data_IF_739250133254
#
_entry.id   IF_739250133254
#
_cell.length_a   1.000
_cell.length_b   1.000
_cell.length_c   1.000
_cell.angle_alpha   90.00
_cell.angle_beta   90.00
_cell.angle_gamma   90.00
#
_symmetry.space_group_name_H-M   'P 1'
#
loop_
_entity.id
_entity.type
_entity.pdbx_description
1 polymer ?
#
# COMPACT_ATOMS: atom_id res chain seq x y z
N UNK A 1 6.78 0.85 10.65
CA UNK A 1 5.91 1.14 11.17
C UNK A 1 4.79 0.25 11.13
N UNK A 2 3.81 0.32 11.81
CA UNK A 2 2.79 0.11 11.68
C UNK A 2 1.59 0.36 11.33
N UNK A 3 0.71 -0.63 10.64
CA UNK A 3 -1.07 0.06 10.29
C UNK A 3 -2.00 -1.36 10.64
N UNK A 4 -3.03 -1.02 11.10
CA UNK A 4 -3.89 -1.77 11.20
C UNK A 4 -5.72 -1.82 10.14
N UNK A 5 -5.55 -2.62 9.53
CA UNK A 5 -6.64 -3.01 8.26
C UNK A 5 -7.85 -3.67 9.60
N UNK A 6 -8.79 -2.30 9.58
CA UNK A 6 -9.84 -2.56 10.11
C UNK A 6 -11.34 -2.46 9.88
N UNK A 7 -11.45 -2.66 8.19
CA UNK A 7 -12.69 -2.71 7.71
C UNK A 7 -13.47 -3.79 7.97
N UNK A 8 -14.58 -3.23 8.11
CA UNK A 8 -15.88 -3.98 8.16
C UNK A 8 -15.83 -4.98 9.23
N UNK A 9 -15.96 -6.59 9.82
CA UNK A 9 -15.77 -6.94 11.14
C UNK A 9 -14.33 -7.86 11.42
N UNK A 10 -13.22 -7.01 10.58
CA UNK A 10 -11.92 -7.61 10.99
C UNK A 10 -11.15 -6.68 11.42
N UNK A 11 -10.10 -7.25 12.40
CA UNK A 11 -8.89 -5.94 12.60
C UNK A 11 -7.84 -6.88 12.63
N UNK A 12 -6.78 -5.92 12.49
CA UNK A 12 -5.23 -6.94 12.04
C UNK A 12 -4.22 -5.41 11.30
N UNK A 13 -3.00 -6.10 12.59
CA UNK A 13 -1.32 -5.25 12.08
C UNK A 13 -1.10 -5.56 10.96
N UNK A 14 -0.47 -4.91 10.06
CA UNK A 14 -0.11 -5.06 8.52
C UNK A 14 1.17 -4.33 9.60
N UNK A 15 2.92 -5.03 8.96
CA UNK A 15 3.79 -4.33 9.63
C UNK A 15 4.57 -3.89 8.27
N UNK A 16 5.83 -3.04 8.27
CA UNK A 16 6.34 -2.41 7.04
C UNK A 16 7.46 -3.95 6.62
N UNK A 17 7.70 -4.32 7.50
CA UNK A 17 8.87 -5.71 7.30
C UNK A 17 7.81 -6.76 6.67
N UNK A 18 6.65 -6.59 5.95
CA UNK A 18 5.96 -7.91 5.58
C UNK A 18 5.63 -8.92 6.53
N UNK A 19 6.07 -8.22 8.43
CA UNK A 19 5.00 -9.56 9.15
C UNK A 19 3.29 -8.63 9.30
N UNK A 20 2.69 -9.78 9.62
CA UNK A 20 1.51 -9.49 10.22
C UNK A 20 0.65 -10.48 10.90
N UNK A 21 -0.30 -10.04 11.25
CA UNK A 21 -1.35 -10.54 12.40
C UNK A 21 -1.03 -11.31 13.82
N UNK A 22 -0.07 -9.93 14.16
CA UNK A 22 0.84 -10.40 15.70
C UNK A 22 1.48 -8.91 15.72
N UNK A 23 1.66 -9.15 17.14
CA UNK A 23 2.21 -7.63 17.92
C UNK A 23 3.62 -8.09 17.59
N UNK A 24 4.49 -8.59 16.68
CA UNK A 24 5.78 -9.07 16.82
C UNK A 24 6.31 -9.12 18.45
N UNK A 25 5.70 -9.40 19.34
CA UNK A 25 5.88 -10.20 20.82
C UNK A 25 5.91 -11.42 20.94
N UNK A 26 4.50 -11.84 21.14
CA UNK A 26 4.39 -13.15 20.69
C UNK A 26 2.22 -13.13 21.35
N UNK A 27 1.53 -11.81 21.01
CA UNK A 27 0.03 -11.79 20.79
C UNK A 27 -0.43 -12.22 19.25
N UNK A 28 -1.47 -13.07 19.21
CA UNK A 28 -1.48 -13.09 17.98
C UNK A 28 -3.00 -11.56 18.02
N UNK A 29 -3.41 -11.20 16.88
CA UNK A 29 -3.97 -9.67 15.99
C UNK A 29 -4.91 -10.01 15.25
N UNK A 30 -5.13 -11.15 14.62
CA UNK A 30 -6.15 -10.64 13.35
C UNK A 30 -7.73 -11.41 13.97
N UNK A 31 -8.15 -10.33 14.66
CA UNK A 31 -9.47 -10.25 15.41
C UNK A 31 -10.61 -10.63 14.04
N UNK A 32 -11.37 -11.53 14.51
CA UNK A 32 -12.69 -11.94 13.93
C UNK A 32 -13.65 -12.05 14.79
N UNK A 33 -14.77 -11.76 15.29
CA UNK A 33 -15.55 -10.24 14.97
C UNK A 33 -14.13 -9.23 15.70
N UNK A 34 -14.39 -8.00 15.07
CA UNK A 34 -13.40 -7.29 15.44
C UNK A 34 -14.35 -6.77 16.68
N UNK A 35 -13.24 -6.28 17.64
CA UNK A 35 -13.70 -5.83 19.30
C UNK A 35 -14.21 -7.21 19.98
N UNK A 36 -13.98 -8.51 19.37
CA UNK A 36 -14.31 -9.52 20.33
C UNK A 36 -13.34 -10.41 21.32
N UNK A 37 -11.67 -9.32 20.90
CA UNK A 37 -10.82 -10.06 21.93
C UNK A 37 -10.34 -11.78 20.79
N UNK A 38 -11.55 -11.91 20.09
CA UNK A 38 -10.75 -13.92 19.15
C UNK A 38 -10.34 -13.29 17.93
N UNK A 39 -8.95 -14.51 18.29
CA UNK A 39 -7.76 -14.07 17.01
C UNK A 39 -8.22 -15.62 16.08
N UNK A 40 -8.33 -15.11 15.43
CA UNK A 40 -7.98 -16.65 13.70
C UNK A 40 -6.75 -16.90 13.66
N UNK A 41 -6.05 -16.22 13.42
CA UNK A 41 -4.76 -16.19 12.61
C UNK A 41 -3.83 -15.72 13.63
N UNK A 42 -2.99 -16.59 14.14
CA UNK A 42 -1.34 -15.93 14.82
C UNK A 42 -0.58 -15.07 14.23
N UNK A 43 0.06 -15.58 13.15
CA UNK A 43 1.04 -14.75 12.25
C UNK A 43 0.90 -14.97 10.65
N UNK A 44 1.61 -14.41 10.10
CA UNK A 44 1.68 -14.08 8.47
C UNK A 44 2.80 -13.38 8.19
N UNK A 45 3.17 -13.69 7.20
CA UNK A 45 4.83 -13.20 6.47
C UNK A 45 4.29 -13.11 4.84
N UNK A 46 5.19 -12.74 4.35
CA UNK A 46 5.70 -12.71 2.66
C UNK A 46 6.64 -13.49 2.55
N UNK A 47 6.52 -14.46 1.60
CA UNK A 47 8.00 -15.47 1.07
C UNK A 47 7.75 -15.03 -0.11
N UNK A 48 8.86 -14.99 -0.99
CA UNK A 48 9.29 -14.61 -2.42
C UNK A 48 10.14 -15.16 -2.45
N UNK A 49 10.44 -15.94 -3.30
CA UNK A 49 11.40 -17.18 -4.19
C UNK A 49 11.42 -16.66 -5.94
N UNK A 50 12.55 -17.10 -6.38
CA UNK A 50 12.73 -16.62 -7.89
C UNK A 50 14.46 -17.35 -8.11
N UNK A 51 14.69 -16.59 -9.84
CA UNK A 51 15.55 -17.34 -10.34
C UNK A 51 16.47 -15.70 -11.04
N UNK A 52 17.66 -15.27 -10.80
CA UNK A 52 17.92 -14.23 -11.45
C UNK A 52 18.04 -14.73 -12.85
N UNK A 53 18.99 -13.92 -13.71
CA UNK A 53 18.57 -13.98 -14.88
C UNK A 53 20.04 -14.86 -15.20
N UNK A 54 20.78 -15.39 -14.05
CA UNK A 54 22.22 -15.78 -13.93
C UNK A 54 21.93 -17.50 -13.65
N UNK A 55 20.19 -17.45 -13.17
CA UNK A 55 20.31 -18.86 -12.94
C UNK A 55 20.22 -18.71 -11.23
N UNK A 56 21.05 -18.03 -10.36
CA UNK A 56 20.78 -18.15 -8.69
C UNK A 56 19.53 -18.08 -8.15
N UNK A 57 19.66 -18.71 -7.22
CA UNK A 57 18.41 -19.01 -6.25
C UNK A 57 18.04 -17.62 -5.62
N UNK A 58 17.11 -16.67 -5.45
CA UNK A 58 16.87 -15.63 -4.85
C UNK A 58 16.09 -15.70 -3.68
N UNK A 59 16.11 -15.82 -2.64
CA UNK A 59 14.81 -15.62 -1.86
C UNK A 59 14.62 -15.15 -0.64
N UNK A 60 13.68 -14.23 -0.40
CA UNK A 60 13.37 -13.17 0.56
C UNK A 60 12.04 -13.90 1.29
N UNK A 61 12.43 -13.66 2.75
CA UNK A 61 11.57 -14.35 3.88
C UNK A 61 11.76 -13.36 5.07
N UNK A 62 10.20 -13.27 5.16
CA UNK A 62 10.33 -12.93 6.60
C UNK A 62 10.12 -14.23 7.70
N UNK A 63 10.92 -14.48 8.67
CA UNK A 63 10.49 -15.58 9.83
C UNK A 63 10.20 -15.26 11.20
N UNK A 64 9.15 -15.84 11.52
CA UNK A 64 8.19 -15.95 12.90
C UNK A 64 9.29 -15.43 13.76
N UNK A 65 9.35 -14.87 15.04
CA UNK A 65 9.79 -14.82 15.92
C UNK A 65 11.47 -14.16 15.70
N UNK A 66 11.86 -14.26 14.33
CA UNK A 66 12.79 -13.66 14.12
C UNK A 66 13.17 -12.47 13.17
N UNK A 67 14.06 -11.33 13.40
CA UNK A 67 14.78 -9.95 12.83
C UNK A 67 15.07 -10.69 11.44
N UNK A 68 14.15 -10.44 10.66
CA UNK A 68 14.48 -10.40 9.16
C UNK A 68 14.76 -9.00 8.77
N UNK A 69 15.57 -8.85 7.66
CA UNK A 69 16.37 -8.03 6.85
C UNK A 69 16.02 -8.01 5.24
N UNK A 70 14.74 -9.09 4.67
CA UNK A 70 15.11 -9.10 3.94
C UNK A 70 13.83 -8.10 2.29
N UNK A 71 12.97 -7.17 3.54
CA UNK A 71 11.99 -6.58 3.46
C UNK A 71 12.40 -5.47 3.55
N UNK A 72 12.65 -4.15 2.63
CA UNK A 72 12.89 -3.00 2.78
C UNK A 72 11.47 -2.07 2.58
N UNK A 73 11.25 -0.60 3.63
CA UNK A 73 10.13 -0.01 2.80
C UNK A 73 10.16 0.67 1.24
N UNK A 74 9.96 1.31 0.85
CA UNK A 74 10.44 2.16 -0.69
C UNK A 74 10.69 1.44 -1.88
N UNK A 75 10.08 2.26 -2.89
CA UNK A 75 10.95 1.80 -4.25
C UNK A 75 12.39 1.28 -4.59
N UNK A 76 12.77 0.41 -5.34
CA UNK A 76 14.40 -0.08 -5.22
C UNK A 76 14.67 0.31 -6.86
N UNK A 77 15.80 0.37 -6.85
CA UNK A 77 16.50 0.78 -8.61
C UNK A 77 16.17 -0.25 -9.17
N UNK A 78 15.62 0.14 -10.01
CA UNK A 78 15.10 -1.06 -11.54
C UNK A 78 15.85 -1.77 -12.21
N UNK A 79 17.25 -1.41 -11.54
CA UNK A 79 18.65 -1.77 -12.71
C UNK A 79 19.15 -2.71 -11.90
N UNK A 80 19.12 -3.11 -10.40
CA UNK A 80 20.15 -3.85 -9.93
C UNK A 80 19.18 -4.33 -8.24
N UNK A 81 17.89 -3.40 -8.48
CA UNK A 81 17.05 -3.86 -7.33
C UNK A 81 17.97 -3.05 -5.68
N UNK A 82 18.83 -2.08 -5.67
CA UNK A 82 18.80 -1.57 -4.57
C UNK A 82 18.29 -0.68 -3.98
N UNK A 83 18.16 -0.23 -3.03
CA UNK A 83 17.84 0.79 -2.01
C UNK A 83 18.60 1.59 -1.04
N UNK A 84 18.17 2.87 -0.98
CA UNK A 84 19.33 3.99 -0.33
C UNK A 84 18.56 3.95 1.02
N UNK A 85 19.22 4.32 2.34
CA UNK A 85 18.55 4.41 3.88
C UNK A 85 17.44 5.40 3.58
N UNK A 86 17.79 6.71 2.86
CA UNK A 86 16.93 7.97 2.62
C UNK A 86 15.96 7.41 2.03
N UNK A 87 15.29 6.80 0.97
CA UNK A 87 14.40 6.55 0.50
C UNK A 87 13.39 5.63 1.29
N UNK A 88 14.37 4.10 2.45
CA UNK A 88 14.17 3.42 2.96
C UNK A 88 12.94 4.42 4.33
N UNK A 89 13.99 5.58 4.51
CA UNK A 89 13.34 6.72 5.66
C UNK A 89 12.13 7.36 5.38
N UNK A 90 11.89 7.55 4.15
CA UNK A 90 10.73 8.42 3.26
C UNK A 90 9.57 7.64 3.29
N UNK A 91 10.09 5.90 3.00
CA UNK A 91 8.79 5.16 2.86
C UNK A 91 8.42 4.43 3.64
N UNK A 92 8.91 4.41 5.13
CA UNK A 92 8.40 3.53 6.55
C UNK A 92 7.45 4.42 7.13
N UNK A 93 6.47 4.04 6.30
CA UNK A 93 5.16 4.51 6.52
C UNK A 93 4.16 3.74 5.61
N UNK A 94 2.75 3.67 6.11
CA UNK A 94 1.56 2.89 5.81
C UNK A 94 0.66 4.40 5.22
N UNK A 95 -0.35 4.18 3.45
CA UNK A 95 -1.17 4.60 3.57
C UNK A 95 -2.47 3.98 3.34
N UNK A 96 -2.82 4.25 4.25
CA UNK A 96 -4.09 3.33 4.72
C UNK A 96 -5.39 4.45 4.21
N UNK A 97 -6.33 4.31 3.43
CA UNK A 97 -7.20 4.89 2.98
C UNK A 97 -8.36 3.94 2.81
N UNK A 98 -9.71 4.42 2.44
CA UNK A 98 -11.03 3.58 2.53
C UNK A 98 -11.24 3.54 1.07
N UNK A 99 -12.05 3.01 0.01
CA UNK A 99 -12.68 3.16 -1.31
C UNK A 99 -13.62 4.24 -0.58
N UNK A 100 -14.40 4.26 0.28
CA UNK A 100 -15.18 5.20 0.29
C UNK A 100 -14.92 6.77 0.75
N UNK A 101 -13.48 7.18 1.27
CA UNK A 101 -13.06 8.69 0.94
C UNK A 101 -12.52 8.90 -0.38
N UNK A 102 -12.02 7.83 -0.65
CA UNK A 102 -11.37 8.25 -1.97
C UNK A 102 -12.61 8.60 -3.41
N UNK A 103 -13.81 7.76 -3.21
CA UNK A 103 -15.13 8.25 -3.55
C UNK A 103 -15.88 9.08 -3.53
N UNK A 104 -15.70 10.15 -2.03
CA UNK A 104 -15.79 10.86 -1.70
C UNK A 104 -15.28 11.88 -2.27
N UNK A 105 -14.03 12.04 -2.28
CA UNK A 105 -12.71 13.16 -2.58
C UNK A 105 -13.41 13.39 -4.67
N UNK A 106 -13.41 12.56 -4.86
CA UNK A 106 -13.31 11.67 -6.44
C UNK A 106 -14.72 12.58 -7.12
N UNK A 107 -16.33 12.08 -6.06
CA UNK A 107 -17.40 12.76 -6.52
C UNK A 107 -17.32 14.43 -6.01
N UNK A 108 -16.83 15.07 -5.05
CA UNK A 108 -16.63 16.56 -5.06
C UNK A 108 -15.97 17.06 -6.01
N UNK A 109 -14.58 16.11 -6.97
CA UNK A 109 -14.11 16.97 -7.38
C UNK A 109 -14.43 17.18 -9.00
N UNK A 110 -15.30 16.01 -9.09
CA UNK A 110 -16.47 15.72 -10.53
C UNK A 110 -17.76 16.73 -10.47
N UNK A 111 -17.61 17.22 -9.57
CA UNK A 111 -18.88 18.35 -9.66
C UNK A 111 -18.48 19.45 -9.51
N UNK A 112 -17.11 19.96 -9.00
CA UNK A 112 -16.81 21.33 -8.30
C UNK A 112 -15.77 21.71 -10.02
N UNK A 113 -15.14 20.79 -10.60
CA UNK A 113 -14.10 20.93 -11.40
C UNK A 113 -12.78 21.38 -10.64
N UNK A 114 -12.38 21.05 -9.35
CA UNK A 114 -11.53 21.93 -7.99
C UNK A 114 -11.66 20.96 -6.86
N UNK A 115 -10.61 20.56 -6.56
CA UNK A 115 -10.27 20.41 -4.94
C UNK A 115 -10.64 21.47 -3.93
N UNK A 116 -10.82 22.64 -4.06
CA UNK A 116 -10.69 23.93 -3.61
C UNK A 116 -12.16 23.60 -2.41
N UNK A 117 -11.77 24.08 -1.37
CA UNK A 117 -13.39 23.54 -0.32
C UNK A 117 -13.26 22.48 0.49
N UNK A 118 -12.69 21.20 -0.17
CA UNK A 118 -12.54 19.52 0.32
C UNK A 118 -11.87 19.60 1.32
N UNK A 119 -11.98 19.15 2.51
CA UNK A 119 -10.73 18.80 3.08
C UNK A 119 -9.99 17.33 2.77
N UNK A 120 -9.22 17.83 1.96
CA UNK A 120 -8.38 16.68 1.07
C UNK A 120 -7.62 15.49 2.27
N UNK A 121 -7.82 14.53 2.84
CA UNK A 121 -6.85 13.87 3.54
C UNK A 121 -5.37 13.45 3.15
N UNK A 122 -4.59 13.51 4.05
CA UNK A 122 -3.30 13.68 4.08
C UNK A 122 -2.93 12.12 3.27
N UNK A 123 -3.37 11.07 3.80
CA UNK A 123 -3.26 10.15 2.60
C UNK A 123 -3.44 10.88 1.15
N UNK A 124 -4.70 10.99 0.96
CA UNK A 124 -4.46 11.47 -0.57
C UNK A 124 -3.59 12.89 -1.07
N UNK A 125 -3.38 13.32 -0.14
CA UNK A 125 -2.27 14.52 -0.55
C UNK A 125 -1.15 13.66 -0.96
N UNK A 126 -0.25 13.00 -0.14
CA UNK A 126 0.52 12.37 -0.32
C UNK A 126 0.85 10.63 -0.97
N UNK A 127 -0.09 10.53 -1.67
CA UNK A 127 -0.21 8.79 -2.32
C UNK A 127 0.66 9.01 -2.91
N UNK A 128 1.38 7.56 -3.22
CA UNK A 128 2.67 7.11 -3.39
C UNK A 128 2.47 6.88 -4.79
N UNK A 129 1.69 7.48 -6.15
CA UNK A 129 1.40 7.76 -7.12
C UNK A 129 2.77 6.99 -8.58
N UNK A 130 3.83 8.03 -7.67
CA UNK A 130 4.73 8.29 -8.88
C UNK A 130 6.64 7.97 -7.70
N UNK A 131 7.14 7.30 -8.07
CA UNK A 131 9.02 6.96 -7.40
C UNK A 131 9.81 8.16 -8.67
N UNK A 132 10.65 8.24 -8.34
CA UNK A 132 11.73 8.93 -9.28
C UNK A 132 12.62 8.52 -9.71
N UNK A 133 12.68 8.56 -11.50
CA UNK A 133 13.09 7.62 -12.37
C UNK A 133 14.48 8.57 -12.49
N UNK A 134 14.93 9.60 -11.81
CA UNK A 134 16.28 10.12 -11.96
C UNK A 134 16.96 9.42 -10.74
N UNK A 135 16.56 8.15 -9.41
CA UNK A 135 17.26 7.68 -8.72
C UNK A 135 16.61 6.35 -9.34
N UNK A 136 16.85 5.83 -10.53
CA UNK A 136 16.25 4.31 -11.01
C UNK A 136 15.15 3.77 -10.23
N UNK A 137 14.20 4.59 -10.07
CA UNK A 137 13.23 3.94 -9.49
C UNK A 137 11.67 4.19 -10.78
N UNK A 138 10.58 3.05 -10.29
CA UNK A 138 9.67 3.25 -11.79
C UNK A 138 9.04 4.35 -11.41
N UNK A 139 8.50 5.22 -12.37
CA UNK A 139 7.92 6.05 -12.84
C UNK A 139 6.58 5.99 -12.09
N UNK A 140 5.61 4.84 -11.73
CA UNK A 140 4.66 4.66 -11.46
C UNK A 140 4.60 3.34 -10.25
N UNK A 141 4.11 3.53 -9.34
CA UNK A 141 4.14 2.84 -7.59
C UNK A 141 2.71 2.62 -7.48
N UNK A 142 2.11 3.60 -6.78
CA UNK A 142 0.69 2.93 -6.36
C UNK A 142 -0.50 3.62 -7.11
N UNK A 143 -1.24 2.55 -7.38
CA UNK A 143 -1.67 2.54 -8.24
C UNK A 143 -3.29 3.78 -8.72
N UNK A 144 -2.94 4.98 -9.47
CA UNK A 144 -4.02 6.33 -9.76
C UNK A 144 -4.61 6.68 -10.76
N UNK A 145 -5.46 7.51 -10.44
CA UNK A 145 -5.93 7.69 -12.09
C UNK A 145 -5.65 9.06 -12.46
N UNK A 146 -5.16 9.22 -13.16
CA UNK A 146 -4.58 10.11 -13.32
C UNK A 146 -5.43 11.27 -14.54
N UNK A 147 -6.00 12.19 -14.04
CA UNK A 147 -6.70 12.69 -14.29
C UNK A 147 -6.70 13.90 -16.25
N UNK A 148 -5.38 15.02 -15.91
CA UNK A 148 -5.09 15.56 -16.76
C UNK A 148 -3.63 15.01 -18.18
N UNK A 149 -3.80 13.85 -17.75
CA UNK A 149 -2.54 12.72 -18.57
C UNK A 149 -1.57 13.33 -18.50
N UNK A 150 -0.99 13.88 -17.45
CA UNK A 150 0.48 14.71 -17.83
C UNK A 150 1.33 13.11 -16.78
N UNK A 151 1.06 12.14 -16.33
CA UNK A 151 1.74 11.10 -15.82
C UNK A 151 2.13 11.32 -14.56
N UNK A 152 1.99 12.21 -13.28
CA UNK A 152 2.09 13.06 -12.34
C UNK A 152 1.21 12.36 -11.28
N UNK A 153 1.09 12.20 -9.94
CA UNK A 153 0.12 12.32 -9.10
C UNK A 153 0.06 13.39 -9.09
N UNK A 154 -1.08 14.17 -9.13
CA UNK A 154 -1.48 15.72 -8.03
C UNK A 154 -2.93 15.56 -7.66
N UNK A 155 -2.84 15.41 -6.97
CA UNK A 155 -4.36 15.86 -6.29
C UNK A 155 -5.16 16.87 -6.28
N UNK A 156 -4.52 18.28 -6.39
CA UNK A 156 -4.88 19.50 -7.11
C UNK A 156 -5.45 19.78 -7.89
N UNK A 157 -4.77 18.75 -9.08
CA UNK A 157 -5.07 18.41 -10.71
C UNK A 157 -6.68 17.74 -10.36
N UNK A 158 -7.05 16.66 -9.38
CA UNK A 158 -8.08 15.84 -9.33
C UNK A 158 -7.86 14.31 -9.09
N UNK A 159 -6.68 13.82 -9.35
CA UNK A 159 -6.00 12.65 -9.33
C UNK A 159 -6.38 12.24 -7.84
N UNK A 160 -6.64 10.98 -7.77
CA UNK A 160 -7.13 9.96 -6.74
C UNK A 160 -6.61 8.36 -6.53
N UNK A 161 -6.10 7.80 -5.59
CA UNK A 161 -6.10 6.24 -5.70
C UNK A 161 -6.73 5.66 -6.25
N UNK A 162 -6.71 4.65 -7.67
CA UNK A 162 -7.24 4.17 -8.69
C UNK A 162 -8.26 2.63 -8.08
N UNK A 163 -9.43 2.99 -7.37
CA UNK A 163 -10.27 1.88 -6.96
C UNK A 163 -10.95 1.41 -8.12
N UNK A 164 -11.24 0.36 -7.76
CA UNK A 164 -12.37 -0.47 -8.75
C UNK A 164 -14.03 -0.03 -8.30
N UNK A 165 -14.86 0.78 -8.54
CA UNK A 165 -15.72 1.31 -8.36
C UNK A 165 -17.12 0.14 -9.56
N UNK A 166 -16.26 -0.64 -9.95
CA UNK A 166 -17.50 -1.57 -10.72
C UNK A 166 -18.34 -2.69 -9.75
N UNK A 167 -19.37 -2.79 -10.41
CA UNK A 167 -20.44 -4.20 -9.44
C UNK A 167 -19.63 -5.59 -9.26
N UNK A 168 -18.84 -5.47 -10.50
CA UNK A 168 -18.15 -6.62 -10.92
C UNK A 168 -16.75 -6.69 -10.84
N UNK A 169 -15.72 -6.86 -9.78
CA UNK A 169 -14.34 -6.14 -9.78
C UNK A 169 -13.63 -7.53 -10.96
N UNK A 170 -12.95 -6.49 -11.88
CA UNK A 170 -12.40 -7.42 -12.99
C UNK A 170 -10.64 -7.78 -12.16
N UNK A 171 -10.73 -8.75 -11.27
CA UNK A 171 -9.08 -9.11 -10.42
C UNK A 171 -8.25 -9.33 -11.85
N UNK A 172 -8.16 -9.49 -12.40
CA UNK A 172 -7.01 -9.60 -13.28
C UNK A 172 -6.52 -8.13 -13.78
N UNK A 173 -7.30 -7.11 -14.00
CA UNK A 173 -6.37 -5.71 -13.32
C UNK A 173 -5.89 -5.67 -12.66
N UNK A 174 -4.56 -5.29 -12.71
CA UNK A 174 -3.34 -5.54 -11.76
C UNK A 174 -3.05 -4.24 -11.44
N UNK A 175 -3.59 -3.02 -12.02
CA UNK A 175 -3.14 -1.70 -11.74
C UNK A 175 -4.31 -0.90 -11.27
N UNK A 176 -5.34 -1.53 -10.33
CA UNK A 176 -6.53 -1.08 -9.21
C UNK A 176 -6.47 -1.74 -7.94
N UNK A 177 -6.99 -1.00 -7.20
CA UNK A 177 -7.18 -0.81 -5.75
C UNK A 177 -8.48 -1.71 -5.32
N UNK A 178 -8.57 -3.23 -4.82
CA UNK A 178 -9.63 -3.80 -4.22
C UNK A 178 -10.03 -4.25 -3.02
N UNK A 179 -11.44 -4.24 -2.70
CA UNK A 179 -11.86 -4.27 -1.50
C UNK A 179 -12.34 -2.62 -1.04
N UNK A 180 -12.41 -2.52 0.28
CA UNK A 180 -13.06 -1.63 1.17
C UNK A 180 -11.68 -0.94 1.46
N UNK A 181 -10.91 -1.29 2.08
CA UNK A 181 -9.78 -0.66 2.64
C UNK A 181 -9.10 -1.18 2.13
N UNK A 182 -7.38 -0.35 1.31
CA UNK A 182 -5.98 -0.53 1.18
C UNK A 182 -5.44 -0.27 2.13
N UNK A 183 -4.41 -0.63 2.75
CA UNK A 183 -2.87 -0.31 2.88
C UNK A 183 -2.03 -0.39 1.99
N UNK A 184 -1.29 0.72 1.86
CA UNK A 184 -0.08 0.37 0.84
C UNK A 184 0.89 1.08 1.48
N UNK A 185 2.35 0.12 1.41
CA UNK A 185 3.72 0.63 2.13
C UNK A 185 4.81 -0.14 1.00
#
# INVERSE_FOLDING_TARGET
SRADLDINNVRTPIWINGDMWWDLVGNAEYEVPKGSGKNSLFAGAIWIGGKDAAGNLKVAAQTYRQSGSDFWPGPVDTRDATITADVCSQYDKHWKITKAEVKDFKDYYDLNGTAAGYPVSDVIKTWPGNGDPSKGQDQFLAPFVDRDNDGFYNWESGDYPKYDYSSTPDCSDRNVLLGDQTIWW
#
